data_IF_526727886809
#
_entry.id   IF_526727886809
#
_cell.length_a   1.000
_cell.length_b   1.000
_cell.length_c   1.000
_cell.angle_alpha   90.00
_cell.angle_beta   90.00
_cell.angle_gamma   90.00
#
_symmetry.space_group_name_H-M   'P 1'
#
loop_
_entity.id
_entity.type
_entity.pdbx_description
1 polymer ?
#
# COMPACT_ATOMS: atom_id res chain seq x y z
N UNK A 1 -12.15 -65.10 13.18
CA UNK A 1 -10.91 -64.47 12.89
C UNK A 1 -11.49 -62.94 12.00
N UNK A 2 -11.30 -62.14 12.97
CA UNK A 2 -10.93 -60.96 12.54
C UNK A 2 -10.85 -60.42 11.42
N UNK A 3 -11.43 -58.66 11.64
CA UNK A 3 -11.67 -58.07 11.97
C UNK A 3 -11.92 -56.45 10.92
N UNK A 4 -13.23 -56.13 11.52
CA UNK A 4 -13.19 -54.49 12.01
C UNK A 4 -12.60 -53.90 10.02
N UNK A 5 -12.87 -52.69 9.48
CA UNK A 5 -13.53 -51.64 10.05
C UNK A 5 -13.01 -50.55 9.41
N UNK A 6 -14.39 -49.46 9.18
CA UNK A 6 -14.23 -48.20 8.77
C UNK A 6 -14.47 -47.34 7.37
N UNK A 7 -15.25 -47.51 7.11
CA UNK A 7 -15.47 -45.83 6.26
C UNK A 7 -14.30 -44.83 5.46
N UNK A 8 -14.39 -45.00 4.30
CA UNK A 8 -13.97 -44.16 3.33
C UNK A 8 -14.48 -42.59 3.45
N UNK A 9 -13.72 -42.01 4.13
CA UNK A 9 -13.91 -40.79 4.62
C UNK A 9 -12.61 -39.91 3.47
N UNK A 10 -12.73 -39.70 2.51
CA UNK A 10 -12.18 -39.02 1.34
C UNK A 10 -11.59 -37.64 1.87
N UNK A 11 -10.88 -37.49 2.84
CA UNK A 11 -9.86 -36.53 3.51
C UNK A 11 -9.68 -35.39 2.31
N UNK A 12 -10.82 -34.38 2.02
CA UNK A 12 -10.23 -32.87 1.28
C UNK A 12 -8.96 -32.63 2.05
N UNK A 13 -7.85 -32.13 1.50
CA UNK A 13 -6.79 -31.21 2.07
C UNK A 13 -7.22 -29.94 1.75
N UNK A 14 -7.79 -29.01 2.42
CA UNK A 14 -7.72 -27.29 1.88
C UNK A 14 -6.43 -26.74 2.72
N UNK A 15 -5.68 -26.34 1.27
CA UNK A 15 -4.26 -25.73 1.44
C UNK A 15 -4.76 -24.04 1.75
N UNK A 16 -4.76 -24.25 3.01
CA UNK A 16 -4.93 -22.28 3.44
C UNK A 16 -3.88 -21.58 3.01
N UNK A 17 -3.89 -20.68 1.95
CA UNK A 17 -3.04 -19.85 1.79
C UNK A 17 -2.56 -19.32 2.56
N UNK A 18 -0.88 -19.07 3.08
CA UNK A 18 -0.19 -18.73 3.95
C UNK A 18 -0.52 -17.09 3.19
N UNK A 19 -0.59 -16.03 4.04
CA UNK A 19 -0.76 -14.70 3.53
C UNK A 19 0.33 -14.56 4.23
N UNK A 20 1.21 -13.02 3.36
CA UNK A 20 2.75 -12.89 3.95
C UNK A 20 2.22 -11.65 4.82
N UNK A 21 2.26 -11.61 5.96
CA UNK A 21 1.96 -10.92 6.60
C UNK A 21 3.06 -9.55 6.55
N UNK A 22 3.28 -8.27 5.99
CA UNK A 22 4.02 -6.82 5.83
C UNK A 22 3.82 -6.57 7.22
N UNK A 23 5.29 -6.65 7.41
CA UNK A 23 5.69 -5.83 8.84
C UNK A 23 5.26 -4.04 8.44
N UNK A 24 4.63 -4.05 9.52
CA UNK A 24 4.11 -2.26 10.25
C UNK A 24 5.41 -1.41 9.46
N UNK A 25 5.56 -0.62 8.93
CA UNK A 25 6.10 0.50 8.66
C UNK A 25 6.38 1.26 10.34
N UNK A 26 7.87 2.32 9.91
CA UNK A 26 7.61 2.91 11.26
C UNK A 26 7.91 4.45 10.67
N UNK A 27 7.81 5.56 11.56
CA UNK A 27 8.44 6.89 10.70
C UNK A 27 10.19 6.48 10.98
N UNK A 28 10.53 7.49 10.23
CA UNK A 28 11.83 7.38 10.05
C UNK A 28 12.50 9.09 10.14
N UNK A 29 11.55 9.92 9.32
CA UNK A 29 12.16 11.14 9.39
C UNK A 29 10.92 11.98 8.86
N UNK A 30 11.24 13.38 9.36
CA UNK A 30 9.55 14.67 9.03
C UNK A 30 10.18 15.51 7.92
N UNK A 31 10.09 16.34 6.85
CA UNK A 31 10.33 16.90 6.27
C UNK A 31 8.96 18.06 5.70
N UNK A 32 8.92 19.19 6.59
CA UNK A 32 7.73 20.00 6.35
C UNK A 32 6.57 18.77 6.41
N UNK A 33 5.48 19.02 5.84
CA UNK A 33 4.25 18.14 5.64
C UNK A 33 4.97 16.98 5.26
N UNK A 34 5.79 15.92 5.02
CA UNK A 34 6.22 15.01 4.38
C UNK A 34 6.68 14.41 5.30
N UNK A 35 6.33 12.77 5.46
CA UNK A 35 7.11 11.91 6.02
C UNK A 35 7.67 10.55 5.56
N UNK A 36 8.83 10.09 5.83
CA UNK A 36 9.15 9.43 5.42
C UNK A 36 9.12 8.03 6.27
N UNK A 37 8.84 6.69 6.29
CA UNK A 37 8.13 5.93 6.67
C UNK A 37 8.88 4.35 5.66
N UNK A 38 9.17 3.51 6.78
CA UNK A 38 10.07 2.53 6.51
C UNK A 38 9.89 1.09 6.90
N UNK A 39 9.49 0.06 6.43
CA UNK A 39 9.04 -0.95 6.99
C UNK A 39 10.15 -2.47 6.20
N UNK A 40 9.88 -3.79 6.68
CA UNK A 40 10.68 -4.38 5.89
C UNK A 40 9.64 -5.36 4.89
N UNK A 41 9.83 -5.45 3.95
CA UNK A 41 9.52 -6.20 2.80
C UNK A 41 9.51 -7.33 3.10
N UNK A 42 8.68 -8.60 2.20
CA UNK A 42 8.12 -10.26 2.09
C UNK A 42 9.76 -10.62 2.08
N UNK A 43 10.47 -10.09 1.48
CA UNK A 43 12.18 -10.42 1.38
C UNK A 43 12.69 -10.32 2.34
N UNK A 44 12.58 -9.35 3.78
CA UNK A 44 13.31 -8.95 4.53
C UNK A 44 14.13 -7.44 4.31
N UNK A 45 13.85 -6.52 3.37
CA UNK A 45 14.53 -5.76 2.62
C UNK A 45 14.55 -4.89 3.48
N UNK A 46 14.63 -3.70 4.04
CA UNK A 46 14.19 -2.02 4.10
C UNK A 46 13.22 -1.54 2.70
N UNK A 47 12.32 -1.34 2.70
CA UNK A 47 11.56 -0.11 1.94
C UNK A 47 11.32 1.15 2.56
N UNK A 48 11.54 1.75 1.84
CA UNK A 48 11.27 3.48 2.50
C UNK A 48 10.00 3.72 1.42
N UNK A 49 8.96 4.92 1.93
CA UNK A 49 8.24 5.66 0.99
C UNK A 49 8.11 6.88 1.97
N UNK A 50 7.68 8.08 0.47
CA UNK A 50 7.43 9.03 1.66
C UNK A 50 5.61 9.13 1.45
N UNK A 51 5.24 9.77 2.66
CA UNK A 51 3.66 10.11 2.95
C UNK A 51 3.58 11.03 3.13
N UNK A 52 2.54 11.84 2.46
CA UNK A 52 1.81 13.29 3.19
C UNK A 52 0.13 12.78 3.15
N UNK A 53 -0.51 13.34 3.89
CA UNK A 53 -1.77 13.41 4.08
C UNK A 53 -2.23 15.12 3.96
N UNK A 54 -3.50 15.44 3.47
CA UNK A 54 -4.23 16.12 3.41
C UNK A 54 -5.73 16.19 4.27
N UNK A 55 -5.87 16.94 5.58
CA UNK A 55 -6.95 16.89 5.96
C UNK A 55 -7.83 18.08 5.73
N UNK A 56 -8.84 17.97 5.64
CA UNK A 56 -9.45 19.43 5.85
C UNK A 56 -10.07 19.95 6.99
N UNK A 57 -10.40 21.31 6.93
CA UNK A 57 -10.78 21.67 8.74
C UNK A 57 -11.55 20.89 9.41
N UNK A 58 -11.93 20.15 9.28
CA UNK A 58 -12.81 19.61 9.92
C UNK A 58 -12.29 17.93 10.62
N UNK A 59 -10.90 17.99 9.69
CA UNK A 59 -10.17 16.85 10.20
C UNK A 59 -10.39 15.73 9.30
N UNK A 60 -11.11 15.80 8.69
CA UNK A 60 -11.17 14.56 7.20
C UNK A 60 -10.27 14.18 6.36
N UNK A 61 -9.80 13.31 6.20
CA UNK A 61 -8.61 13.02 5.24
C UNK A 61 -9.74 13.07 3.75
N UNK A 62 -8.89 13.90 2.94
CA UNK A 62 -9.56 14.20 1.96
C UNK A 62 -8.47 13.84 0.09
N UNK A 63 -7.08 13.75 0.91
CA UNK A 63 -5.84 13.57 -0.40
C UNK A 63 -4.68 12.84 0.58
N UNK A 64 -4.15 11.55 -0.37
CA UNK A 64 -3.00 10.89 0.08
C UNK A 64 -2.24 10.87 -0.75
N UNK A 65 -0.78 11.42 -0.55
CA UNK A 65 0.30 11.32 -1.41
C UNK A 65 1.32 10.35 -1.27
N UNK A 66 1.51 9.26 -1.92
CA UNK A 66 2.93 8.23 -1.52
C UNK A 66 3.77 8.48 -2.89
N UNK A 67 5.06 8.68 -2.14
CA UNK A 67 6.16 8.15 -3.09
C UNK A 67 7.43 7.19 -2.83
N UNK A 68 7.37 6.43 -4.19
CA UNK A 68 8.07 5.29 -3.54
C UNK A 68 9.53 5.59 -4.68
N UNK A 69 10.41 5.51 -4.19
CA UNK A 69 11.72 5.28 -5.04
C UNK A 69 12.22 3.94 -5.49
N UNK A 70 12.17 3.17 -6.17
CA UNK A 70 12.70 1.85 -6.69
C UNK A 70 13.79 2.17 -7.46
N UNK A 71 14.82 1.14 -6.54
CA UNK A 71 16.39 1.20 -7.48
C UNK A 71 16.68 0.88 -8.34
N UNK A 72 17.14 1.68 -9.68
CA UNK A 72 17.45 1.78 -10.40
C UNK A 72 15.76 2.36 -11.85
N UNK A 73 15.21 2.83 -10.88
CA UNK A 73 14.07 3.20 -11.72
C UNK A 73 13.28 4.55 -10.99
N UNK A 74 12.60 5.37 -11.92
CA UNK A 74 12.03 6.92 -11.70
C UNK A 74 11.19 6.56 -10.46
N UNK A 75 10.75 7.47 -10.10
CA UNK A 75 10.08 7.75 -8.53
C UNK A 75 8.79 7.45 -9.04
N UNK A 76 7.59 6.84 -9.01
CA UNK A 76 6.65 7.01 -8.89
C UNK A 76 5.64 7.72 -7.77
N UNK A 77 4.30 8.22 -7.73
CA UNK A 77 3.47 9.16 -7.67
C UNK A 77 2.47 8.51 -7.13
N UNK A 78 1.88 8.15 -6.10
CA UNK A 78 0.16 7.70 -6.17
C UNK A 78 -0.76 8.67 -5.31
N UNK A 79 -1.43 9.44 -6.04
CA UNK A 79 -2.47 9.93 -5.21
C UNK A 79 -3.93 9.11 -4.72
N UNK A 80 -4.26 9.31 -3.80
CA UNK A 80 -5.53 8.67 -4.08
C UNK A 80 -6.22 9.89 -2.66
N UNK A 81 -8.08 10.03 -3.35
CA UNK A 81 -8.35 10.98 -3.87
C UNK A 81 -9.84 10.40 -3.03
N UNK A 82 -10.74 10.92 -2.51
CA UNK A 82 -12.28 10.32 -2.44
C UNK A 82 -12.83 10.05 -3.59
N UNK A 83 -14.09 9.11 -2.93
CA UNK A 83 -15.21 8.73 -3.85
C UNK A 83 -15.62 9.87 -4.40
N UNK A 84 -16.49 9.71 -6.09
CA UNK A 84 -17.40 11.19 -6.11
C UNK A 84 -16.57 12.12 -7.12
N UNK A 85 -15.17 11.83 -7.02
CA UNK A 85 -14.08 13.23 -8.12
C UNK A 85 -14.63 12.87 -9.37
N UNK A 86 -14.96 13.49 -10.19
CA UNK A 86 -15.34 14.15 -11.18
C UNK A 86 -14.35 14.14 -11.95
N UNK A 87 -13.61 13.53 -12.87
CA UNK A 87 -12.20 13.75 -13.68
C UNK A 87 -13.05 13.74 -15.56
N UNK A 88 -13.85 14.36 -15.91
CA UNK A 88 -14.49 15.29 -16.67
C UNK A 88 -13.39 14.89 -17.89
N UNK A 89 -12.20 15.63 -17.76
CA UNK A 89 -11.41 16.43 -18.85
C UNK A 89 -10.12 15.23 -18.33
N UNK A 90 -9.92 14.34 -17.17
CA UNK A 90 -8.97 13.20 -16.59
C UNK A 90 -8.30 14.11 -15.77
N UNK A 91 -7.17 13.85 -14.91
CA UNK A 91 -6.57 14.33 -13.84
C UNK A 91 -5.15 15.06 -14.52
N UNK A 92 -4.54 16.13 -14.24
CA UNK A 92 -3.71 16.72 -14.75
C UNK A 92 -2.91 17.35 -13.02
N UNK A 93 -1.35 17.31 -13.10
CA UNK A 93 -0.35 17.11 -12.49
C UNK A 93 0.66 18.46 -12.88
N UNK A 94 0.37 19.62 -12.06
CA UNK A 94 1.44 20.52 -12.12
C UNK A 94 1.93 20.79 -11.01
N UNK A 95 3.39 20.85 -11.00
CA UNK A 95 4.53 21.22 -10.25
C UNK A 95 4.95 22.79 -10.27
N UNK A 96 4.94 23.95 -9.22
CA UNK A 96 5.36 25.04 -9.59
C UNK A 96 4.80 25.48 -11.13
N UNK A 97 3.49 25.36 -11.47
CA UNK A 97 3.21 25.85 -12.52
C UNK A 97 3.43 25.62 -13.79
N UNK A 98 4.53 24.23 -13.69
CA UNK A 98 4.95 23.15 -14.97
C UNK A 98 3.68 22.18 -15.01
N UNK A 99 2.90 22.27 -16.22
CA UNK A 99 2.05 20.92 -16.07
C UNK A 99 3.08 19.68 -16.86
N UNK A 100 2.75 18.75 -15.94
CA UNK A 100 3.36 17.30 -16.23
C UNK A 100 2.53 16.19 -17.08
N UNK A 101 1.14 16.45 -17.01
CA UNK A 101 0.09 15.68 -18.00
C UNK A 101 -1.18 16.25 -18.31
#
# INVERSE_FOLDING_TARGET
>A
MRLAFFLGFLVVLFAAPVRAQQAPDTLRATHGDWQVHCGANAGAVEECFMFQAVDAAAGERVMTAIVVKPVGEMPLLRITVPLGVLLPGGLNVSVDGQELG
#
